data_IF_170669158864
#
_entry.id   IF_170669158864
#
_cell.length_a   1.000
_cell.length_b   1.000
_cell.length_c   1.000
_cell.angle_alpha   90.00
_cell.angle_beta   90.00
_cell.angle_gamma   90.00
#
_symmetry.space_group_name_H-M   'P 1'
#
loop_
_entity.id
_entity.type
_entity.pdbx_description
1 polymer ?
#
# COMPACT_ATOMS: atom_id res chain seq x y z
N UNK A 1 -21.17 7.20 -10.22
CA UNK A 1 -20.35 6.47 -9.83
C UNK A 1 -19.84 4.73 -9.99
N UNK A 2 -18.61 4.63 -9.98
CA UNK A 2 -17.80 3.54 -10.57
C UNK A 2 -18.28 2.82 -9.25
N UNK A 3 -18.76 1.40 -9.56
CA UNK A 3 -18.48 0.31 -8.13
C UNK A 3 -17.39 -0.29 -7.87
N UNK A 4 -16.65 -0.55 -6.60
CA UNK A 4 -15.44 -0.62 -6.01
C UNK A 4 -15.50 -2.82 -6.57
N UNK A 5 -14.18 -2.80 -7.35
CA UNK A 5 -14.24 -4.34 -8.14
C UNK A 5 -13.05 -5.19 -6.92
N UNK A 6 -12.25 -4.75 -6.44
CA UNK A 6 -11.72 -5.13 -5.38
C UNK A 6 -11.87 -4.99 -4.12
N UNK A 7 -11.05 -5.78 -3.28
CA UNK A 7 -10.85 -5.13 -1.91
C UNK A 7 -9.56 -5.33 -1.27
N UNK A 8 -9.29 -4.64 -0.46
CA UNK A 8 -8.02 -4.08 0.09
C UNK A 8 -8.20 -4.56 1.46
N UNK A 9 -7.07 -5.81 2.07
CA UNK A 9 -6.73 -5.94 3.03
C UNK A 9 -5.01 -5.62 3.62
N UNK A 10 -5.14 -5.32 4.89
CA UNK A 10 -3.56 -5.02 5.53
C UNK A 10 -2.93 -6.26 6.00
N UNK A 11 -1.78 -6.34 5.35
CA UNK A 11 -0.98 -7.51 6.22
C UNK A 11 -1.12 -6.92 7.55
N UNK A 12 -1.04 -8.14 8.66
CA UNK A 12 -0.87 -7.94 10.05
C UNK A 12 -0.32 -9.15 10.83
N UNK A 13 0.73 -8.52 11.77
CA UNK A 13 1.38 -9.70 12.29
C UNK A 13 0.29 -10.50 13.41
N UNK A 14 1.18 -11.33 14.23
CA UNK A 14 0.23 -11.99 14.83
C UNK A 14 -0.16 -11.58 15.85
N UNK A 15 -0.12 -10.84 16.44
CA UNK A 15 -0.61 -9.53 17.36
C UNK A 15 -1.68 -8.48 16.51
N UNK A 16 -1.66 -8.67 15.56
CA UNK A 16 -2.58 -7.82 14.64
C UNK A 16 -2.07 -6.11 13.92
N UNK A 17 -0.75 -6.20 14.25
CA UNK A 17 -0.20 -5.04 13.70
C UNK A 17 0.43 -4.65 12.77
N UNK A 18 -0.18 -3.58 11.96
CA UNK A 18 0.12 -3.64 10.15
C UNK A 18 0.52 -2.17 10.31
N UNK A 19 2.16 -1.61 9.68
CA UNK A 19 3.06 -0.79 9.56
C UNK A 19 2.51 0.36 9.06
N UNK A 20 1.70 0.10 7.95
CA UNK A 20 0.86 0.30 7.08
C UNK A 20 -0.65 0.87 7.83
N UNK A 21 -1.38 0.58 8.52
CA UNK A 21 -2.38 0.78 9.29
C UNK A 21 -1.72 1.52 10.19
N UNK A 22 -1.18 1.36 10.67
CA UNK A 22 -0.32 2.41 12.14
C UNK A 22 0.09 3.65 11.16
N UNK A 23 0.60 3.53 10.21
CA UNK A 23 1.46 4.78 9.95
C UNK A 23 -0.24 5.84 9.44
N UNK A 24 -1.22 5.18 8.85
CA UNK A 24 -2.51 5.98 8.28
C UNK A 24 -3.35 6.29 9.39
N UNK A 25 -3.44 5.70 11.15
CA UNK A 25 -3.79 5.91 11.93
C UNK A 25 -3.43 7.04 12.56
N UNK A 26 -1.58 7.15 12.80
CA UNK A 26 -1.13 8.45 13.11
C UNK A 26 -1.56 9.44 12.15
N UNK A 27 -1.41 9.35 10.92
CA UNK A 27 -1.72 10.53 10.29
C UNK A 27 -2.67 10.78 10.76
N UNK A 28 -3.89 10.08 10.50
CA UNK A 28 -5.19 10.65 10.98
C UNK A 28 -5.01 11.64 12.62
N UNK A 29 -4.42 10.98 13.58
CA UNK A 29 -4.24 11.73 14.55
C UNK A 29 -3.74 13.34 14.38
N UNK A 30 -2.63 13.62 13.47
CA UNK A 30 -1.69 14.76 13.15
C UNK A 30 -2.27 15.36 12.45
N UNK A 31 -3.76 14.72 11.47
CA UNK A 31 -4.44 15.91 10.53
C UNK A 31 -5.24 16.49 11.33
N UNK A 32 -5.60 16.57 12.67
CA UNK A 32 -6.44 17.35 13.57
C UNK A 32 -6.15 18.48 13.48
N UNK A 33 -4.45 18.74 13.45
CA UNK A 33 -3.86 20.11 13.28
C UNK A 33 -2.92 20.25 12.47
N UNK A 34 -2.70 19.58 11.73
CA UNK A 34 -1.67 19.39 10.58
C UNK A 34 -2.70 19.67 9.57
N UNK A 35 -2.26 20.99 8.44
CA UNK A 35 -2.97 21.04 6.98
C UNK A 35 -1.67 19.96 6.18
N UNK A 36 -0.65 19.73 5.95
CA UNK A 36 0.07 18.51 5.71
C UNK A 36 -0.70 17.50 5.91
N UNK A 37 -0.63 16.85 6.94
CA UNK A 37 -1.27 15.62 7.23
C UNK A 37 -2.64 15.68 6.87
N UNK A 38 -3.04 16.58 6.42
CA UNK A 38 -4.73 16.30 5.93
C UNK A 38 -4.61 16.01 4.62
N UNK A 39 -3.95 16.43 3.88
CA UNK A 39 -3.41 16.71 2.35
C UNK A 39 -2.56 15.09 2.49
N UNK A 40 -1.99 15.01 3.01
CA UNK A 40 -1.37 13.73 2.52
C UNK A 40 -2.14 12.10 2.96
N UNK A 41 -3.00 12.40 4.01
CA UNK A 41 -4.32 11.64 4.52
C UNK A 41 -5.18 11.76 3.29
N UNK A 42 -5.48 12.63 2.65
CA UNK A 42 -6.66 12.45 1.75
C UNK A 42 -5.76 12.06 0.27
N UNK A 43 -5.01 12.32 -0.05
CA UNK A 43 -4.17 11.68 -1.04
C UNK A 43 -4.11 10.08 -0.99
N UNK A 44 -4.09 8.88 -0.12
CA UNK A 44 -3.54 7.94 0.69
C UNK A 44 -5.15 6.85 0.21
N UNK A 45 -6.23 8.26 0.93
CA UNK A 45 -7.38 8.01 0.62
C UNK A 45 -8.15 7.77 -0.49
N UNK A 46 -7.38 8.72 -1.33
CA UNK A 46 -8.35 8.74 -3.30
C UNK A 46 -7.23 7.87 -4.07
N UNK A 47 -6.09 7.41 -3.37
CA UNK A 47 -5.20 6.24 -4.02
C UNK A 47 -5.84 4.97 -3.63
N UNK A 48 -6.10 4.66 -2.68
CA UNK A 48 -6.72 3.48 -2.39
C UNK A 48 -7.99 3.56 -2.86
N UNK A 49 -8.75 3.97 -2.74
CA UNK A 49 -10.46 4.20 -3.97
C UNK A 49 -9.93 3.63 -5.18
N UNK A 50 -8.60 4.16 -5.90
CA UNK A 50 -8.39 4.35 -6.86
C UNK A 50 -8.26 2.57 -7.29
N UNK A 51 -7.16 2.33 -6.61
CA UNK A 51 -6.60 0.74 -6.22
C UNK A 51 -8.37 0.00 -6.51
N UNK A 52 -8.97 0.49 -5.51
CA UNK A 52 -10.07 -0.58 -5.31
C UNK A 52 -11.05 -1.04 -6.60
N UNK A 53 -10.73 0.65 -6.98
CA UNK A 53 -12.22 0.67 -8.09
C UNK A 53 -11.33 0.23 -9.57
N UNK A 54 -10.24 0.49 -9.88
CA UNK A 54 -9.87 0.29 -10.96
C UNK A 54 -8.39 -1.03 -11.00
N UNK A 55 -8.04 -0.85 -10.07
CA UNK A 55 -6.80 -2.14 -9.75
C UNK A 55 -5.55 -1.89 -10.22
N UNK A 56 -4.58 -2.86 -10.83
CA UNK A 56 -3.37 -2.18 -10.74
C UNK A 56 -3.60 -1.80 -12.93
N UNK A 57 -4.47 -2.33 -13.42
CA UNK A 57 -4.62 -1.34 -14.61
C UNK A 57 -4.47 0.30 -15.17
N UNK A 58 -4.58 0.97 -13.28
CA UNK A 58 -4.64 2.19 -13.80
C UNK A 58 -3.04 2.38 -13.73
N UNK A 59 -2.08 2.00 -13.53
CA UNK A 59 -0.69 2.14 -14.17
C UNK A 59 -0.38 3.12 -13.45
N UNK A 60 0.73 4.27 -14.06
CA UNK A 60 1.82 5.27 -13.75
C UNK A 60 1.21 6.40 -13.61
N UNK A 61 0.60 6.88 -13.38
CA UNK A 61 1.78 7.46 -11.58
C UNK A 61 0.97 6.78 -10.60
N UNK A 62 -0.08 6.43 -10.39
CA UNK A 62 -0.83 5.86 -9.47
C UNK A 62 -0.37 4.79 -8.64
N UNK A 63 0.39 3.63 -9.64
CA UNK A 63 0.93 2.40 -9.23
C UNK A 63 1.92 2.18 -10.50
N UNK A 64 3.20 1.81 -9.07
CA UNK A 64 4.05 1.00 -10.55
C UNK A 64 4.35 -0.47 -10.00
N UNK A 65 4.80 -1.11 -11.21
CA UNK A 65 5.50 -2.50 -10.64
C UNK A 65 6.59 -2.34 -10.59
N UNK A 66 7.30 -3.23 -9.44
CA UNK A 66 8.58 -3.40 -8.92
C UNK A 66 9.17 -3.93 -9.77
N UNK A 67 10.39 -3.82 -10.59
CA UNK A 67 11.28 -4.49 -11.47
C UNK A 67 11.48 -5.87 -11.00
N UNK A 68 11.76 -6.40 -11.51
CA UNK A 68 12.34 -7.99 -10.90
C UNK A 68 11.20 -8.67 -10.09
N UNK A 69 10.08 -8.47 -10.09
CA UNK A 69 9.30 -8.69 -8.99
C UNK A 69 7.90 -9.16 -9.80
N UNK A 70 7.73 -10.45 -9.63
CA UNK A 70 6.32 -10.98 -10.60
C UNK A 70 5.30 -10.25 -10.12
N UNK A 71 4.69 -10.33 -8.85
CA UNK A 71 3.50 -10.24 -7.91
C UNK A 71 4.22 -8.76 -6.45
N UNK A 72 4.66 -7.37 -7.39
CA UNK A 72 5.01 -6.94 -6.18
C UNK A 72 4.42 -5.25 -7.03
N UNK A 73 3.85 -4.16 -6.32
CA UNK A 73 3.19 -2.88 -6.85
C UNK A 73 3.60 -2.06 -5.85
N UNK A 74 3.78 -0.98 -6.04
CA UNK A 74 3.82 0.16 -5.15
C UNK A 74 2.51 1.24 -5.57
N UNK A 75 1.93 1.49 -4.57
CA UNK A 75 0.93 2.69 -4.56
C UNK A 75 1.41 4.08 -4.33
N UNK A 76 1.49 5.07 -4.76
CA UNK A 76 2.51 6.06 -4.68
C UNK A 76 1.71 7.78 -4.26
N UNK A 77 1.31 7.49 -3.33
CA UNK A 77 0.55 9.28 -3.16
C UNK A 77 1.57 9.84 -2.84
N UNK A 78 1.72 11.19 -3.55
CA UNK A 78 3.03 11.38 -2.94
C UNK A 78 4.45 11.27 -3.02
N UNK A 79 4.39 11.74 -1.47
CA UNK A 79 5.79 10.56 -1.18
C UNK A 79 5.70 9.41 -0.41
N UNK A 80 4.48 9.36 0.10
CA UNK A 80 4.30 7.85 0.52
C UNK A 80 4.17 6.86 -0.40
N UNK A 81 4.65 5.40 -0.03
CA UNK A 81 5.20 4.48 -0.86
C UNK A 81 3.93 3.14 -0.66
N UNK A 82 3.39 2.25 -0.62
CA UNK A 82 2.46 1.31 -0.55
C UNK A 82 2.63 -0.12 -0.53
N UNK A 83 3.41 -1.07 -0.87
CA UNK A 83 4.23 -1.83 -1.19
C UNK A 83 2.20 -2.79 -0.95
N UNK A 84 1.56 -3.56 -1.80
CA UNK A 84 0.90 -4.35 -2.42
C UNK A 84 1.12 -5.66 -3.58
N UNK A 85 0.29 -6.51 -2.73
CA UNK A 85 0.33 -7.70 -4.40
C UNK A 85 -0.95 -8.26 -4.43
N UNK A 86 -1.03 -8.30 -5.55
CA UNK A 86 -2.50 -8.96 -5.81
C UNK A 86 -2.90 -10.60 -5.34
N UNK A 87 -3.76 -10.78 -4.30
CA UNK A 87 -4.28 -12.41 -4.52
C UNK A 87 -5.26 -12.39 -5.06
N UNK A 88 -5.78 -13.54 -5.20
CA UNK A 88 -6.71 -14.24 -6.15
C UNK A 88 -7.81 -13.79 -5.51
N UNK A 89 -8.74 -13.78 -6.24
CA UNK A 89 -10.23 -13.32 -5.85
C UNK A 89 -10.71 -12.07 -5.52
N UNK A 90 -10.40 -11.13 -6.39
CA UNK A 90 -10.08 -9.61 -6.51
C UNK A 90 -9.26 -9.02 -5.12
N UNK A 91 -8.74 -9.77 -4.92
CA UNK A 91 -8.14 -8.92 -3.30
C UNK A 91 -6.71 -8.47 -3.65
N UNK A 92 -6.36 -7.20 -3.03
CA UNK A 92 -4.58 -6.78 -2.62
C UNK A 92 -4.50 -6.62 -1.09
N UNK A 93 -3.40 -7.20 -1.02
CA UNK A 93 -3.01 -7.07 0.23
C UNK A 93 -1.83 -6.17 0.32
N UNK A 94 -1.90 -5.16 0.98
CA UNK A 94 -0.97 -3.74 1.42
C UNK A 94 -0.15 -4.41 2.72
N UNK A 95 1.48 -4.15 2.23
CA UNK A 95 1.91 -4.56 2.93
C UNK A 95 2.80 -3.55 3.68
N UNK A 96 3.97 -3.18 3.90
CA UNK A 96 4.75 -2.33 4.63
C UNK A 96 4.63 -1.02 3.73
N UNK A 97 5.29 0.30 4.62
CA UNK A 97 4.97 1.68 3.87
C UNK A 97 6.21 2.33 4.34
N UNK A 98 6.62 3.13 3.40
CA UNK A 98 7.99 4.23 3.63
C UNK A 98 7.66 5.54 2.88
N UNK A 99 8.77 6.14 3.70
CA UNK A 99 8.54 7.81 2.50
C UNK A 99 9.89 7.51 1.27
N UNK A 100 9.35 7.89 0.24
CA UNK A 100 10.01 7.91 -0.81
C UNK A 100 11.25 9.14 -0.83
N UNK A 101 12.55 9.56 -0.42
CA UNK A 101 13.31 10.58 -0.39
C UNK A 101 14.34 10.02 -1.70
N UNK A 102 14.75 9.14 -2.38
CA UNK A 102 15.41 8.71 -3.20
C UNK A 102 14.88 8.50 -5.19
N UNK A 103 15.56 8.40 -5.82
CA UNK A 103 14.95 7.82 -7.23
C UNK A 103 14.31 6.65 -7.06
N UNK A 104 15.45 5.69 -6.50
CA UNK A 104 15.40 4.16 -6.58
C UNK A 104 14.35 3.54 -5.48
N UNK A 105 13.47 2.62 -5.55
CA UNK A 105 13.09 2.19 -4.29
C UNK A 105 13.96 1.65 -3.59
N UNK A 106 14.18 1.51 -2.31
CA UNK A 106 15.24 1.28 -1.55
C UNK A 106 15.26 -0.58 -1.36
N UNK A 107 16.24 -0.98 -1.76
CA UNK A 107 16.07 -2.38 -2.20
C UNK A 107 15.57 -3.20 -0.89
N UNK A 108 16.20 -2.48 0.69
CA UNK A 108 15.89 -3.20 2.15
C UNK A 108 14.27 -3.03 2.19
N UNK A 109 13.41 -2.22 1.88
CA UNK A 109 12.10 -2.14 1.66
C UNK A 109 11.22 -3.22 0.61
N UNK A 110 11.96 -3.38 -0.35
CA UNK A 110 11.88 -4.40 -1.58
C UNK A 110 11.62 -6.11 -0.97
N UNK A 111 13.19 -6.08 0.10
CA UNK A 111 13.16 -7.27 0.50
C UNK A 111 12.36 -7.93 1.96
N UNK A 112 11.66 -6.55 2.57
CA UNK A 112 11.22 -6.66 3.94
C UNK A 112 9.79 -6.88 3.09
N UNK A 113 9.18 -6.10 2.27
CA UNK A 113 7.51 -6.40 1.37
C UNK A 113 7.31 -7.98 1.05
N UNK A 114 8.90 -8.34 0.36
CA UNK A 114 8.89 -9.73 0.19
C UNK A 114 8.54 -10.97 1.10
N UNK A 115 9.23 -10.24 2.55
CA UNK A 115 8.97 -11.16 3.41
C UNK A 115 7.16 -11.26 3.79
N UNK A 116 6.91 -10.19 3.81
CA UNK A 116 5.64 -10.11 4.98
C UNK A 116 4.73 -10.50 3.37
N UNK A 117 4.95 -10.31 2.44
CA UNK A 117 4.27 -11.49 1.11
C UNK A 117 4.30 -13.14 1.45
N UNK A 118 5.63 -13.54 1.60
CA UNK A 118 5.84 -15.20 2.01
C UNK A 118 5.12 -15.11 2.97
N UNK A 119 4.95 -14.17 4.37
CA UNK A 119 4.53 -14.48 5.84
C UNK A 119 2.70 -15.10 5.42
N UNK A 120 2.44 -13.90 4.52
CA UNK A 120 1.14 -13.71 4.51
C UNK A 120 0.42 -15.04 3.83
N UNK A 121 0.89 -15.34 2.67
CA UNK A 121 0.92 -16.69 1.97
C UNK A 121 0.60 -18.02 2.71
N UNK A 122 1.60 -18.18 3.86
CA UNK A 122 1.98 -19.24 4.32
C UNK A 122 0.87 -19.42 5.53
N UNK A 123 0.28 -18.00 5.85
CA UNK A 123 -0.61 -18.29 7.03
C UNK A 123 -2.16 -18.56 6.47
N UNK A 124 -2.32 -17.93 4.82
CA UNK A 124 -4.03 -17.86 4.67
C UNK A 124 -4.01 -19.19 3.59
N UNK A 125 -2.53 -20.17 3.42
CA UNK A 125 -2.90 -21.34 2.58
C UNK A 125 -3.71 -22.38 3.40
#
# INVERSE_FOLDING_TARGET
MTDKQYEIEFWQDADGYSESQDYIWELKQKAIKSKDARIKLKKITEYMEILETYGTAIGYPYIDHIECEENLFELRPLRDRFFFFYKKENKYIILNHFMKDTKKTPKKEIEKANKLKQDYNERVN
#
